data_IF_617718366366
#
_entry.id   IF_617718366366
#
_cell.length_a   1.000
_cell.length_b   1.000
_cell.length_c   1.000
_cell.angle_alpha   90.00
_cell.angle_beta   90.00
_cell.angle_gamma   90.00
#
_symmetry.space_group_name_H-M   'P 1'
#
loop_
_entity.id
_entity.type
_entity.pdbx_description
1 polymer ?
#
# COMPACT_ATOMS: atom_id res chain seq x y z
N UNK A 1 -9.57 -14.81 -27.20
CA UNK A 1 -9.66 -14.21 -25.77
C UNK A 1 -8.38 -13.88 -25.04
N UNK A 2 -8.60 -12.79 -24.58
CA UNK A 2 -7.35 -12.22 -24.05
C UNK A 2 -6.85 -12.94 -22.58
N UNK A 3 -6.16 -13.79 -22.59
CA UNK A 3 -5.56 -14.34 -21.07
C UNK A 3 -4.95 -13.21 -20.38
N UNK A 4 -6.51 -12.89 -19.30
CA UNK A 4 -6.20 -12.17 -18.37
C UNK A 4 -5.34 -12.59 -17.17
N UNK A 5 -4.02 -12.40 -17.06
CA UNK A 5 -3.24 -12.80 -16.46
C UNK A 5 -3.51 -12.76 -14.67
N UNK A 6 -3.84 -13.96 -13.62
CA UNK A 6 -4.46 -13.45 -13.00
C UNK A 6 -2.87 -12.53 -12.22
N UNK A 7 -3.52 -11.84 -11.16
CA UNK A 7 -2.56 -11.15 -10.14
C UNK A 7 -2.96 -10.66 -9.08
N UNK A 8 -1.70 -10.87 -7.54
CA UNK A 8 -2.22 -11.17 -6.40
C UNK A 8 -1.64 -9.68 -5.97
N UNK A 9 -2.53 -8.88 -5.68
CA UNK A 9 -1.81 -7.69 -5.41
C UNK A 9 -1.57 -7.17 -3.88
N UNK A 10 -0.83 -6.71 -3.59
CA UNK A 10 -0.48 -6.27 -1.86
C UNK A 10 -0.26 -5.20 -1.50
N UNK A 11 -1.47 -4.35 -0.62
CA UNK A 11 -0.81 -3.17 -0.12
C UNK A 11 -0.44 -3.18 1.33
N UNK A 12 0.46 -2.51 1.77
CA UNK A 12 1.34 -2.17 2.35
C UNK A 12 1.55 -1.11 3.33
N UNK A 13 1.13 -0.74 4.51
CA UNK A 13 1.72 0.54 5.55
C UNK A 13 3.09 0.08 6.78
N UNK A 14 3.95 1.27 6.56
CA UNK A 14 5.13 0.63 7.23
C UNK A 14 5.29 1.38 8.72
N UNK A 15 4.95 1.28 9.90
CA UNK A 15 5.17 2.32 10.60
C UNK A 15 6.71 2.45 10.96
N UNK A 16 7.52 3.44 10.50
CA UNK A 16 9.00 3.63 10.59
C UNK A 16 9.49 4.15 12.00
N UNK A 17 8.64 4.17 13.24
CA UNK A 17 8.78 4.08 14.11
C UNK A 17 9.20 2.61 14.97
N UNK A 18 7.89 2.07 14.81
CA UNK A 18 8.02 0.22 15.40
C UNK A 18 8.19 -0.63 14.74
N UNK A 19 8.99 0.02 13.30
CA UNK A 19 8.99 -1.08 12.32
C UNK A 19 7.83 -2.10 12.00
N UNK A 20 6.43 -1.86 12.45
CA UNK A 20 5.17 -2.50 11.96
C UNK A 20 4.79 -2.52 10.03
N UNK A 21 4.48 -3.63 10.22
CA UNK A 21 3.87 -3.54 8.73
C UNK A 21 2.32 -4.04 9.08
N UNK A 22 1.62 -3.22 8.10
CA UNK A 22 0.50 -3.44 8.19
C UNK A 22 -0.06 -3.86 6.45
N UNK A 23 -0.64 -5.21 6.47
CA UNK A 23 -0.95 -5.34 5.29
C UNK A 23 -2.45 -6.08 4.73
N UNK A 24 -2.82 -5.70 3.49
CA UNK A 24 -4.09 -6.07 2.95
C UNK A 24 -3.68 -6.81 1.53
N UNK A 25 -4.12 -7.59 1.09
CA UNK A 25 -4.00 -8.22 -0.25
C UNK A 25 -5.43 -8.70 -0.95
N UNK A 26 -5.64 -8.39 -2.15
CA UNK A 26 -6.65 -9.03 -3.00
C UNK A 26 -6.31 -9.38 -4.44
N UNK A 27 -6.95 -10.59 -4.72
CA UNK A 27 -6.96 -10.56 -6.38
C UNK A 27 -7.26 -10.15 -7.05
N UNK A 28 -6.64 -9.60 -8.40
CA UNK A 28 -7.24 -8.52 -9.42
C UNK A 28 -6.66 -7.28 -9.10
N UNK A 29 -7.15 -5.99 -9.46
CA UNK A 29 -6.59 -5.13 -9.77
C UNK A 29 -6.27 -3.97 -8.06
N UNK A 30 -5.07 -3.90 -8.07
CA UNK A 30 -5.23 -2.46 -7.44
C UNK A 30 -5.87 -1.73 -7.69
N UNK A 31 -7.55 -1.50 -7.17
CA UNK A 31 -8.20 0.15 -7.31
C UNK A 31 -7.96 0.77 -6.62
N UNK A 32 -8.74 2.44 -6.67
CA UNK A 32 -9.05 2.99 -5.89
C UNK A 32 -9.80 3.22 -4.54
N UNK A 33 -10.81 2.13 -4.55
CA UNK A 33 -11.86 1.70 -3.49
C UNK A 33 -10.91 0.62 -2.68
N UNK A 34 -10.30 -0.55 -3.01
CA UNK A 34 -9.35 -0.98 -1.99
C UNK A 34 -8.58 -0.42 -1.63
N UNK A 35 -7.75 0.40 -2.34
CA UNK A 35 -6.36 1.30 -1.27
C UNK A 35 -7.72 2.20 0.13
N UNK A 36 -8.29 2.50 -0.34
CA UNK A 36 -9.40 3.82 0.61
C UNK A 36 -9.86 2.50 1.60
N UNK A 37 -10.69 1.61 1.48
CA UNK A 37 -11.00 0.71 2.26
C UNK A 37 -9.94 0.03 3.39
N UNK A 38 -9.08 -0.37 2.56
CA UNK A 38 -7.85 -0.87 3.31
C UNK A 38 -6.68 0.22 4.79
N UNK A 39 -7.07 1.74 3.88
CA UNK A 39 -6.51 2.97 4.56
C UNK A 39 -7.29 3.50 5.69
N UNK A 40 -9.02 2.94 5.72
CA UNK A 40 -9.88 3.38 6.58
C UNK A 40 -9.91 2.10 7.79
N UNK A 41 -9.82 0.80 7.09
CA UNK A 41 -9.43 0.13 8.48
C UNK A 41 -8.33 0.22 9.49
N UNK A 42 -7.29 0.48 8.52
CA UNK A 42 -5.95 0.38 9.34
C UNK A 42 -6.25 1.89 9.97
N UNK A 43 -6.76 3.04 9.76
CA UNK A 43 -6.60 4.28 10.43
C UNK A 43 -7.54 4.14 11.84
N UNK A 44 -8.87 2.98 11.61
CA UNK A 44 -9.62 3.02 12.60
C UNK A 44 -8.83 2.06 14.10
N UNK A 45 -7.48 1.54 13.52
CA UNK A 45 -6.39 1.08 14.62
C UNK A 45 -5.61 1.66 15.38
N UNK A 46 -5.35 2.86 14.54
CA UNK A 46 -4.36 4.02 15.26
C UNK A 46 -5.00 4.45 16.61
N UNK A 47 -4.72 4.74 17.52
CA UNK A 47 -4.81 6.09 18.46
C UNK A 47 -3.76 7.01 19.06
N UNK A 48 -3.36 7.72 18.23
CA UNK A 48 -2.16 8.40 18.21
C UNK A 48 -2.22 9.27 16.52
N UNK A 49 -2.11 10.36 16.80
CA UNK A 49 -1.95 11.25 15.39
C UNK A 49 -0.76 10.82 15.23
N UNK A 50 -1.01 10.71 13.44
CA UNK A 50 0.11 9.39 12.63
C UNK A 50 0.46 10.15 10.95
N UNK A 51 1.33 11.02 10.99
CA UNK A 51 1.69 11.10 9.28
C UNK A 51 1.75 10.22 8.20
N UNK A 52 0.93 9.95 7.41
CA UNK A 52 0.38 9.41 6.41
C UNK A 52 1.37 9.78 5.17
N UNK A 53 2.78 8.63 5.02
CA UNK A 53 3.79 9.29 3.61
C UNK A 53 3.48 8.51 2.93
N UNK A 54 3.49 9.27 1.45
CA UNK A 54 2.80 8.44 -0.01
C UNK A 54 3.87 8.38 -0.83
N UNK A 55 3.71 7.46 -1.51
CA UNK A 55 4.50 7.80 -3.09
C UNK A 55 3.68 8.39 -3.83
N UNK A 56 3.97 8.96 -5.45
CA UNK A 56 3.09 9.69 -6.14
C UNK A 56 2.56 8.55 -7.28
N UNK A 57 2.12 7.25 -6.70
CA UNK A 57 1.34 6.48 -7.63
C UNK A 57 -0.07 7.18 -8.04
N UNK A 58 -0.30 6.74 -9.47
CA UNK A 58 -1.43 7.50 -9.61
C UNK A 58 -2.61 7.50 -9.01
N UNK A 59 -2.81 6.09 -8.34
CA UNK A 59 -3.53 6.20 -7.55
C UNK A 59 -3.86 7.47 -6.46
N UNK A 60 -2.68 7.65 -5.53
CA UNK A 60 -2.99 8.36 -4.79
C UNK A 60 -3.22 9.66 -5.17
N UNK A 61 -3.82 9.98 -6.56
CA UNK A 61 -3.66 11.65 -7.08
C UNK A 61 -4.97 11.39 -7.90
N UNK A 62 -5.67 10.30 -7.23
CA UNK A 62 -6.88 10.20 -8.31
C UNK A 62 -8.09 11.03 -7.95
N UNK A 63 -9.15 11.41 -8.25
CA UNK A 63 -10.08 12.17 -7.78
C UNK A 63 -10.37 11.35 -6.38
N UNK A 64 -11.19 10.59 -6.81
CA UNK A 64 -11.82 8.91 -5.52
C UNK A 64 -10.66 9.41 -4.41
N UNK A 65 -9.39 9.04 -4.22
CA UNK A 65 -8.69 9.03 -3.14
C UNK A 65 -8.49 10.12 -2.82
N UNK A 66 -8.28 11.60 -3.77
CA UNK A 66 -8.40 12.86 -2.75
C UNK A 66 -9.54 13.34 -1.79
N UNK A 67 -10.63 13.07 -2.60
CA UNK A 67 -12.16 13.15 -2.22
C UNK A 67 -12.04 12.77 -0.40
N UNK A 68 -11.72 11.09 -0.83
CA UNK A 68 -11.88 10.45 0.68
C UNK A 68 -10.74 10.78 1.76
N UNK A 69 -9.52 11.15 1.30
CA UNK A 69 -8.93 12.56 2.03
C UNK A 69 -9.22 14.06 2.89
N UNK A 70 -9.78 14.31 1.93
CA UNK A 70 -11.00 15.91 2.63
C UNK A 70 -11.43 15.90 3.11
N UNK A 71 -12.42 14.32 3.45
CA UNK A 71 -13.40 14.04 3.66
C UNK A 71 -13.56 13.11 5.66
N UNK A 72 -11.83 13.26 5.40
CA UNK A 72 -11.81 12.38 6.40
C UNK A 72 -11.62 13.29 8.15
N UNK A 73 -12.36 13.95 8.49
CA UNK A 73 -12.27 14.12 9.93
C UNK A 73 -12.08 13.31 10.66
N UNK A 74 -12.14 11.89 10.57
CA UNK A 74 -11.89 10.59 11.24
C UNK A 74 -10.35 10.27 10.57
N UNK A 75 -9.69 10.31 9.70
CA UNK A 75 -7.93 10.54 9.60
C UNK A 75 -7.26 12.11 9.79
N UNK A 76 -7.23 12.43 11.15
CA UNK A 76 -6.22 13.40 11.54
C UNK A 76 -5.26 13.17 11.02
N UNK A 77 -4.99 12.58 10.43
CA UNK A 77 -3.14 12.29 9.96
C UNK A 77 -2.76 13.12 8.73
N UNK A 78 -1.77 14.20 9.17
CA UNK A 78 -0.51 14.81 8.19
C UNK A 78 -0.31 14.48 7.09
N UNK A 79 -0.71 14.58 5.60
CA UNK A 79 -0.60 13.56 4.59
C UNK A 79 0.45 14.44 3.94
N UNK A 80 1.94 13.35 3.80
CA UNK A 80 2.89 14.07 3.05
C UNK A 80 3.29 13.36 1.62
N UNK A 81 3.23 14.09 0.67
CA UNK A 81 4.10 13.27 -0.68
C UNK A 81 5.49 13.21 -0.84
N UNK A 82 6.18 12.70 -0.63
CA UNK A 82 7.63 12.06 -1.07
C UNK A 82 7.82 13.02 -2.59
N UNK A 83 8.81 13.42 -2.49
CA UNK A 83 9.44 14.10 -3.96
C UNK A 83 9.66 13.25 -5.15
N UNK A 84 8.67 13.64 -6.29
CA UNK A 84 8.87 12.54 -7.39
C UNK A 84 9.95 11.72 -7.51
N UNK A 85 9.72 10.78 -8.11
CA UNK A 85 10.83 9.41 -8.45
C UNK A 85 11.83 9.33 -7.25
N UNK A 86 11.27 9.97 -5.96
CA UNK A 86 12.63 9.42 -4.34
C UNK A 86 11.87 7.75 -3.69
N UNK A 87 12.31 6.53 -4.94
CA UNK A 87 12.04 5.60 -4.21
C UNK A 87 13.09 5.44 -3.16
N UNK A 88 14.28 5.96 -2.78
CA UNK A 88 15.15 5.80 -1.99
C UNK A 88 14.43 6.50 -0.25
N UNK A 89 13.28 7.12 -0.63
CA UNK A 89 12.96 8.21 0.67
C UNK A 89 11.41 7.07 0.92
N UNK A 90 11.23 6.55 0.40
CA UNK A 90 10.05 5.06 0.37
C UNK A 90 10.43 4.28 1.35
N UNK A 91 9.87 4.53 2.92
CA UNK A 91 10.74 3.08 3.78
C UNK A 91 9.80 1.79 3.23
N UNK A 92 8.99 1.60 2.94
CA UNK A 92 8.30 0.47 2.24
C UNK A 92 8.94 -0.22 1.21
N UNK A 93 10.10 0.23 0.45
CA UNK A 93 10.58 -0.40 -0.99
C UNK A 93 11.82 -1.46 -0.12
N UNK A 94 12.09 -1.13 1.08
CA UNK A 94 13.13 -1.94 1.94
C UNK A 94 12.22 -3.24 2.40
N UNK A 95 11.34 -3.21 3.39
CA UNK A 95 10.48 -4.03 3.31
C UNK A 95 9.72 -5.28 1.72
N UNK A 96 9.35 -4.69 0.42
CA UNK A 96 9.23 -5.28 -0.72
C UNK A 96 10.59 -5.73 -1.28
N UNK A 97 11.46 -5.22 -1.22
CA UNK A 97 12.87 -5.79 -1.81
C UNK A 97 13.29 -6.67 -1.19
N UNK A 98 12.98 -6.98 0.36
CA UNK A 98 13.45 -8.59 1.13
C UNK A 98 12.29 -9.03 0.72
N UNK A 99 11.28 -8.89 0.91
CA UNK A 99 9.75 -10.30 0.57
C UNK A 99 10.09 -10.76 -1.00
N UNK A 100 10.25 -9.81 -1.80
CA UNK A 100 10.44 -10.44 -3.35
C UNK A 100 12.07 -11.40 -3.43
N UNK A 101 12.62 -10.38 -3.09
CA UNK A 101 14.30 -11.35 -3.11
C UNK A 101 14.77 -12.24 -2.53
N UNK A 102 14.67 -11.73 -1.13
CA UNK A 102 14.76 -12.96 0.19
C UNK A 102 14.33 -13.83 0.94
N UNK A 103 12.89 -13.48 1.08
CA UNK A 103 11.96 -14.15 1.56
C UNK A 103 11.28 -15.32 0.89
N UNK A 104 10.70 -14.81 -0.26
CA UNK A 104 9.64 -15.63 -1.30
C UNK A 104 10.63 -16.59 -2.06
N UNK A 105 10.85 -17.67 -1.70
CA UNK A 105 11.63 -18.74 -2.18
C UNK A 105 11.01 -18.82 -3.71
N UNK A 106 11.68 -19.27 -4.89
CA UNK A 106 11.62 -19.29 -6.05
C UNK A 106 10.74 -20.49 -6.23
N UNK A 107 9.85 -21.62 -5.57
CA UNK A 107 8.56 -22.18 -6.18
C UNK A 107 7.39 -21.10 -5.40
N UNK A 108 7.62 -20.40 -4.82
CA UNK A 108 6.43 -19.15 -5.00
C UNK A 108 6.02 -18.74 -5.76
N UNK A 109 6.77 -18.34 -7.00
CA UNK A 109 6.46 -17.91 -8.52
C UNK A 109 5.98 -18.66 -9.52
N UNK A 110 6.11 -20.36 -9.10
CA UNK A 110 5.71 -21.19 -9.92
C UNK A 110 4.64 -20.97 -10.62
N UNK A 111 3.28 -20.42 -9.95
CA UNK A 111 2.06 -20.21 -10.27
C UNK A 111 0.91 -19.82 -8.95
N UNK A 112 0.17 -19.04 -9.69
CA UNK A 112 -1.03 -18.47 -8.98
C UNK A 112 -1.27 -19.04 -7.41
N UNK A 113 -1.58 -20.23 -8.01
CA UNK A 113 -1.56 -20.85 -6.38
C UNK A 113 -0.79 -21.25 -5.54
N UNK A 114 0.35 -20.89 -5.89
CA UNK A 114 1.89 -20.92 -5.01
C UNK A 114 2.08 -19.78 -4.41
N UNK A 115 2.09 -18.27 -4.74
CA UNK A 115 2.09 -17.08 -4.37
C UNK A 115 1.80 -16.50 -3.35
#
# INVERSE_FOLDING_TARGET
MPRHRQRFNVLGFYNATTNDLYAAAREGTLDAAFVIDTLDAWAATRTRPTVLVLDNAKIHHSATFRARLQHGEDLDAPLFYLPTCSPHLNKMETPWRKINYEWLRPEAYRNFKTL
#
